data_IF_294651802293
#
_entry.id   IF_294651802293
#
_cell.length_a   1.000
_cell.length_b   1.000
_cell.length_c   1.000
_cell.angle_alpha   90.00
_cell.angle_beta   90.00
_cell.angle_gamma   90.00
#
_symmetry.space_group_name_H-M   'P 1'
#
loop_
_entity.id
_entity.type
_entity.pdbx_description
1 polymer ?
#
# COMPACT_ATOMS: atom_id res chain seq x y z
N UNK A 1 29.88 -18.44 -40.66
CA UNK A 1 29.54 -18.32 -39.53
C UNK A 1 29.19 -17.59 -39.07
N UNK A 2 27.18 -17.68 -39.27
CA UNK A 2 25.65 -16.56 -38.98
C UNK A 2 25.71 -16.83 -37.76
N UNK A 3 26.34 -15.97 -37.10
CA UNK A 3 25.31 -15.20 -35.35
C UNK A 3 24.21 -14.46 -35.84
N UNK A 4 23.11 -15.61 -35.09
CA UNK A 4 21.68 -15.56 -35.33
C UNK A 4 21.90 -13.97 -34.04
N UNK A 5 21.18 -13.72 -34.27
CA UNK A 5 20.96 -12.18 -33.46
C UNK A 5 19.48 -12.48 -32.87
N UNK A 6 19.82 -13.19 -31.61
CA UNK A 6 18.04 -13.22 -31.06
C UNK A 6 17.85 -11.78 -30.56
N UNK A 7 16.62 -11.34 -31.04
CA UNK A 7 15.89 -10.62 -30.68
C UNK A 7 15.45 -10.82 -28.90
N UNK A 8 15.27 -9.84 -28.14
CA UNK A 8 14.88 -10.22 -27.00
C UNK A 8 13.41 -10.23 -27.77
N UNK A 9 12.78 -11.42 -27.00
CA UNK A 9 11.68 -11.80 -26.90
C UNK A 9 10.57 -10.97 -26.29
N UNK A 10 9.72 -10.24 -26.83
CA UNK A 10 8.83 -8.73 -26.32
C UNK A 10 7.95 -9.66 -25.30
N UNK A 11 8.14 -8.05 -24.01
CA UNK A 11 7.63 -8.25 -23.17
C UNK A 11 6.15 -8.32 -23.44
N UNK A 12 5.37 -9.32 -23.91
CA UNK A 12 4.11 -10.09 -23.81
C UNK A 12 3.31 -9.81 -22.66
N UNK A 13 2.94 -9.52 -22.04
CA UNK A 13 2.00 -9.19 -20.98
C UNK A 13 2.14 -10.53 -20.15
N UNK A 14 2.78 -10.04 -19.34
CA UNK A 14 3.51 -10.72 -17.96
C UNK A 14 2.03 -10.79 -17.15
N UNK A 15 1.08 -11.87 -17.15
CA UNK A 15 0.16 -11.63 -16.34
C UNK A 15 0.29 -12.07 -14.74
N UNK A 16 -0.07 -11.37 -13.94
CA UNK A 16 0.39 -11.10 -12.39
C UNK A 16 0.16 -12.76 -12.07
N UNK A 17 1.34 -13.52 -11.15
CA UNK A 17 1.03 -14.84 -10.22
C UNK A 17 -0.56 -14.86 -9.63
N UNK A 18 -1.31 -15.88 -10.10
CA UNK A 18 -2.33 -16.55 -9.19
C UNK A 18 -1.92 -15.96 -7.82
N UNK A 19 -1.31 -16.78 -7.13
CA UNK A 19 -0.99 -16.60 -6.12
C UNK A 19 -0.71 -14.71 -5.32
N UNK A 20 -0.43 -14.04 -6.18
CA UNK A 20 -0.46 -12.70 -5.62
C UNK A 20 -1.91 -11.88 -6.29
N UNK A 21 -2.57 -12.62 -7.03
CA UNK A 21 -4.16 -12.27 -6.78
C UNK A 21 -5.00 -12.71 -5.66
N UNK A 22 -4.34 -13.80 -5.12
CA UNK A 22 -4.97 -14.74 -4.13
C UNK A 22 -4.69 -14.06 -3.13
N UNK A 23 -3.44 -13.51 -2.62
CA UNK A 23 -3.02 -12.56 -1.74
C UNK A 23 -3.40 -11.15 -1.80
N UNK A 24 -3.83 -10.46 -2.91
CA UNK A 24 -4.78 -9.45 -2.43
C UNK A 24 -6.06 -9.40 -1.97
N UNK A 25 -6.71 -10.94 -2.88
CA UNK A 25 -8.09 -11.15 -2.18
C UNK A 25 -8.16 -11.07 -0.80
N UNK A 26 -7.05 -11.93 -0.19
CA UNK A 26 -7.18 -12.21 1.23
C UNK A 26 -7.04 -10.96 2.18
N UNK A 27 -5.79 -9.88 1.50
CA UNK A 27 -5.75 -8.90 1.85
C UNK A 27 -6.99 -7.90 2.04
N UNK A 28 -7.38 -8.22 1.62
CA UNK A 28 -9.25 -7.44 0.69
C UNK A 28 -9.76 -7.77 2.26
N UNK A 29 -10.19 -8.92 1.62
CA UNK A 29 -11.45 -9.45 2.69
C UNK A 29 -10.71 -9.28 4.42
N UNK A 30 -9.67 -9.42 5.07
CA UNK A 30 -9.26 -9.12 6.12
C UNK A 30 -9.33 -7.79 6.14
N UNK A 31 -8.62 -6.68 5.37
CA UNK A 31 -9.36 -5.33 5.89
C UNK A 31 -10.56 -4.83 5.86
N UNK A 32 -11.11 -5.49 4.72
CA UNK A 32 -12.89 -4.97 5.33
C UNK A 32 -13.31 -5.65 6.32
N UNK A 33 -12.85 -6.79 6.77
CA UNK A 33 -13.51 -7.28 8.49
C UNK A 33 -13.26 -6.05 9.56
N UNK A 34 -12.11 -5.09 9.61
CA UNK A 34 -11.65 -4.16 10.43
C UNK A 34 -13.03 -3.23 10.37
N UNK A 35 -13.88 -2.97 9.58
CA UNK A 35 -15.25 -2.43 10.16
C UNK A 35 -15.95 -2.88 11.21
N UNK A 36 -15.87 -4.10 10.91
CA UNK A 36 -16.68 -4.67 11.94
C UNK A 36 -15.98 -4.63 13.55
N UNK A 37 -14.95 -5.08 13.53
CA UNK A 37 -13.97 -5.17 14.61
C UNK A 37 -13.53 -3.70 15.21
N UNK A 38 -13.53 -2.71 14.49
CA UNK A 38 -13.42 -1.00 14.84
C UNK A 38 -15.05 -0.93 15.33
N UNK A 39 -16.33 -1.06 15.05
CA UNK A 39 -17.61 -1.25 15.74
C UNK A 39 -17.80 -1.92 16.98
N UNK A 40 -17.09 -2.96 17.18
CA UNK A 40 -16.62 -3.38 18.45
C UNK A 40 -15.58 -2.97 19.79
N UNK A 41 -15.25 -2.27 19.05
CA UNK A 41 -14.05 -1.42 19.84
C UNK A 41 -14.37 -0.30 20.43
N UNK A 42 -14.83 0.49 19.59
CA UNK A 42 -15.82 1.58 19.52
C UNK A 42 -16.66 1.95 20.74
N UNK A 43 -17.36 0.21 21.26
CA UNK A 43 -18.29 0.60 22.30
C UNK A 43 -17.54 0.51 23.92
N UNK A 44 -16.39 1.03 23.74
CA UNK A 44 -15.36 0.95 24.94
C UNK A 44 -14.11 2.06 24.89
N UNK A 45 -13.32 2.05 23.63
CA UNK A 45 -12.33 2.88 23.44
C UNK A 45 -12.40 3.81 22.47
N UNK A 46 -11.91 4.86 22.59
CA UNK A 46 -12.07 5.96 20.96
C UNK A 46 -11.56 5.42 19.92
N UNK A 47 -11.86 6.11 18.63
CA UNK A 47 -11.48 5.54 17.10
C UNK A 47 -9.98 5.44 17.27
N UNK A 48 -9.27 6.79 18.06
CA UNK A 48 -7.46 7.12 18.52
C UNK A 48 -7.38 6.19 18.91
N UNK A 49 -7.66 5.80 19.70
CA UNK A 49 -6.96 4.67 21.01
C UNK A 49 -6.92 3.17 20.19
N UNK A 50 -8.20 2.92 19.05
CA UNK A 50 -8.43 2.14 18.69
C UNK A 50 -7.57 1.75 17.59
N UNK A 51 -7.31 2.73 16.84
CA UNK A 51 -6.04 2.83 15.68
C UNK A 51 -4.61 2.73 16.35
N UNK A 52 -4.41 3.79 17.92
CA UNK A 52 -3.20 3.35 18.14
C UNK A 52 -2.69 1.93 19.12
N UNK A 53 -4.29 1.05 19.39
CA UNK A 53 -3.56 -0.22 20.06
C UNK A 53 -3.42 -1.19 18.40
N UNK A 54 -4.55 -1.26 17.70
CA UNK A 54 -3.94 -1.83 16.58
C UNK A 54 -2.39 -1.49 16.30
N UNK A 55 -1.53 -0.64 16.35
CA UNK A 55 -0.31 -0.63 16.00
C UNK A 55 0.67 -1.02 16.96
N UNK A 56 -0.32 -0.57 18.23
CA UNK A 56 1.39 -1.03 19.68
C UNK A 56 0.91 -2.30 19.10
N UNK A 57 -0.23 -3.24 19.42
CA UNK A 57 -0.35 -4.91 19.24
C UNK A 57 0.50 -5.35 18.32
N UNK A 58 0.36 -4.99 16.90
CA UNK A 58 1.02 -5.45 16.13
C UNK A 58 2.75 -5.31 16.03
N UNK A 59 3.00 -3.84 16.81
CA UNK A 59 4.41 -3.96 16.84
C UNK A 59 5.14 -4.87 18.36
N UNK A 60 4.04 -4.98 19.16
CA UNK A 60 4.33 -6.29 20.46
C UNK A 60 4.75 -7.39 19.41
N UNK A 61 3.66 -8.48 18.72
CA UNK A 61 3.28 -9.98 18.35
C UNK A 61 4.41 -9.33 17.05
N UNK A 62 4.57 -9.05 16.19
CA UNK A 62 5.90 -9.08 15.28
C UNK A 62 7.09 -8.77 16.14
N UNK A 63 7.30 -7.65 16.90
CA UNK A 63 8.48 -7.69 18.07
C UNK A 63 9.60 -9.31 18.13
N UNK A 64 8.34 -9.26 19.20
CA UNK A 64 8.47 -10.54 19.87
C UNK A 64 8.78 -12.39 18.52
N UNK A 65 7.83 -11.65 17.70
CA UNK A 65 8.21 -12.88 16.47
C UNK A 65 9.80 -12.80 16.04
N UNK A 66 9.98 -12.06 15.48
CA UNK A 66 11.41 -11.10 15.03
C UNK A 66 11.92 -11.52 16.27
N UNK A 67 12.12 -10.94 17.62
CA UNK A 67 12.93 -11.33 18.17
C UNK A 67 13.33 -12.62 18.13
N UNK A 68 12.51 -13.77 18.91
CA UNK A 68 12.73 -15.04 19.02
C UNK A 68 13.15 -16.13 17.38
N UNK A 69 12.61 -15.72 16.33
CA UNK A 69 13.44 -15.64 15.01
C UNK A 69 15.29 -15.55 15.07
N UNK A 70 15.30 -14.25 15.67
CA UNK A 70 16.90 -13.80 15.98
C UNK A 70 17.40 -15.05 16.34
N UNK A 71 16.45 -14.90 17.63
CA UNK A 71 17.56 -15.85 18.81
C UNK A 71 17.92 -17.40 18.09
N UNK A 72 17.00 -17.70 17.69
CA UNK A 72 17.00 -19.10 17.13
C UNK A 72 18.20 -19.41 15.67
N UNK A 73 17.67 -18.60 15.02
CA UNK A 73 18.72 -17.95 14.10
C UNK A 73 20.72 -18.40 14.36
N UNK A 74 20.66 -17.29 15.53
CA UNK A 74 22.31 -17.32 16.48
C UNK A 74 22.32 -18.90 17.19
N UNK A 75 21.52 -19.87 17.36
CA UNK A 75 21.61 -21.03 18.40
C UNK A 75 22.20 -22.04 16.59
N UNK A 76 21.41 -21.71 15.80
CA UNK A 76 21.65 -22.90 14.42
C UNK A 76 23.70 -21.92 14.00
N UNK A 77 24.16 -21.61 14.86
CA UNK A 77 24.99 -21.31 14.06
C UNK A 77 25.51 -20.85 12.51
N UNK A 78 24.54 -20.29 12.23
CA UNK A 78 24.27 -19.85 10.88
C UNK A 78 24.34 -18.31 10.59
N UNK A 79 25.55 -17.89 11.09
CA UNK A 79 26.12 -16.86 11.23
C UNK A 79 26.88 -16.07 9.82
N UNK A 80 26.16 -15.92 8.89
CA UNK A 80 26.69 -15.33 7.86
C UNK A 80 26.40 -13.53 8.13
N UNK A 81 27.28 -13.29 8.13
CA UNK A 81 27.25 -11.34 8.43
C UNK A 81 26.98 -10.79 7.07
N UNK A 82 25.23 -10.79 7.65
CA UNK A 82 24.86 -10.14 6.82
C UNK A 82 24.64 -8.46 6.78
N UNK A 83 25.24 -7.92 6.11
CA UNK A 83 25.21 -6.38 6.14
C UNK A 83 24.08 -5.95 5.79
N UNK A 84 23.92 -5.07 6.89
CA UNK A 84 22.66 -4.11 7.73
C UNK A 84 22.02 -3.80 6.38
N UNK A 85 20.77 -4.06 5.99
CA UNK A 85 19.92 -3.44 4.89
C UNK A 85 19.67 -2.05 4.92
N UNK A 86 19.87 -1.43 5.99
CA UNK A 86 19.22 -0.33 6.68
C UNK A 86 20.39 1.11 5.97
N UNK A 87 19.84 1.16 5.27
CA UNK A 87 20.78 2.80 4.67
C UNK A 87 19.52 3.64 5.15
N UNK A 88 20.50 5.16 4.86
CA UNK A 88 19.41 6.40 5.50
C UNK A 88 18.04 6.63 4.83
N UNK A 89 18.40 6.24 3.65
CA UNK A 89 17.62 6.52 2.30
C UNK A 89 16.15 5.22 3.08
N UNK A 90 15.99 4.05 3.36
CA UNK A 90 15.35 3.14 3.70
C UNK A 90 14.89 3.31 4.93
N UNK A 91 15.94 4.09 6.20
CA UNK A 91 15.21 4.37 7.20
C UNK A 91 14.17 5.57 7.20
N UNK A 92 14.44 6.93 5.99
CA UNK A 92 13.51 7.85 5.71
C UNK A 92 12.36 7.40 5.36
N UNK A 93 12.36 6.23 4.24
CA UNK A 93 11.38 5.27 3.63
C UNK A 93 10.11 4.72 4.41
N UNK A 94 11.13 4.22 5.41
CA UNK A 94 10.11 3.57 6.94
C UNK A 94 9.39 4.40 7.68
N UNK A 95 10.19 5.48 7.98
CA UNK A 95 9.36 6.71 8.60
C UNK A 95 8.18 7.48 8.03
N UNK A 96 8.51 7.20 6.35
CA UNK A 96 7.30 7.89 5.79
C UNK A 96 6.51 7.09 6.15
N UNK A 97 6.56 5.92 5.63
CA UNK A 97 5.57 4.73 5.67
C UNK A 97 4.45 4.42 6.80
N UNK A 98 5.21 4.70 8.04
CA UNK A 98 4.49 4.56 9.27
C UNK A 98 3.73 6.01 9.94
N UNK A 99 4.43 6.97 9.35
CA UNK A 99 3.98 8.43 9.59
C UNK A 99 2.64 8.64 8.71
N UNK A 100 2.74 7.79 7.26
CA UNK A 100 1.41 8.05 5.92
C UNK A 100 0.10 7.20 7.09
N UNK A 101 0.34 5.96 7.76
CA UNK A 101 -0.19 4.76 7.78
C UNK A 101 -0.93 4.98 9.36
N UNK A 102 -0.01 6.41 10.04
CA UNK A 102 -0.95 6.48 11.17
C UNK A 102 -2.09 8.07 11.05
N UNK A 103 -1.49 8.91 10.19
CA UNK A 103 -2.14 9.99 9.49
C UNK A 103 -3.32 9.69 8.51
N UNK A 104 -3.16 8.55 7.75
CA UNK A 104 -4.64 7.80 7.15
C UNK A 104 -5.59 7.74 8.25
N UNK A 105 -5.43 6.96 8.98
CA UNK A 105 -5.87 5.96 9.92
C UNK A 105 -6.63 7.23 10.61
N UNK A 106 -6.07 8.42 11.33
CA UNK A 106 -5.92 8.91 12.18
C UNK A 106 -6.91 10.51 12.07
N UNK A 107 -7.11 10.68 10.40
CA UNK A 107 -7.65 11.76 9.59
C UNK A 107 -8.80 11.23 9.17
N UNK A 108 -8.78 10.03 8.64
CA UNK A 108 -9.99 9.18 8.78
C UNK A 108 -10.99 9.25 9.85
N UNK A 109 -10.60 8.66 11.29
CA UNK A 109 -11.03 8.70 12.03
C UNK A 109 -11.65 9.70 12.97
N UNK A 110 -11.20 11.04 12.80
CA UNK A 110 -10.88 12.74 12.93
C UNK A 110 -12.46 13.09 11.68
N UNK A 111 -12.26 12.68 10.72
CA UNK A 111 -12.85 13.33 9.36
C UNK A 111 -14.41 12.13 10.07
N UNK A 112 -15.04 11.49 10.34
CA UNK A 112 -16.01 10.46 11.03
C UNK A 112 -16.56 11.51 11.54
N UNK A 113 -15.61 12.19 12.63
CA UNK A 113 -16.73 13.01 14.43
C UNK A 113 -17.04 14.25 13.45
N UNK A 114 -16.54 14.70 11.90
CA UNK A 114 -16.54 16.09 11.49
C UNK A 114 -18.12 15.94 10.58
N UNK A 115 -17.61 14.75 9.71
CA UNK A 115 -19.16 14.99 8.37
C UNK A 115 -19.66 13.56 8.40
N UNK A 116 -20.49 13.11 7.46
CA UNK A 116 -21.16 11.84 7.30
C UNK A 116 -20.36 10.70 7.36
N UNK A 117 -20.68 9.59 8.17
CA UNK A 117 -19.80 8.68 7.63
C UNK A 117 -19.50 8.20 6.12
N UNK A 118 -21.05 8.50 5.17
CA UNK A 118 -20.91 8.82 3.67
C UNK A 118 -20.08 9.46 2.91
N UNK A 119 -20.02 10.61 3.56
CA UNK A 119 -19.26 11.83 2.86
C UNK A 119 -17.43 11.51 2.97
N UNK A 120 -17.26 10.76 4.40
CA UNK A 120 -15.87 10.60 4.96
C UNK A 120 -14.86 9.52 3.84
N UNK A 121 -16.05 8.10 3.92
CA UNK A 121 -15.71 7.21 2.97
C UNK A 121 -15.78 7.19 1.65
N UNK A 122 -16.41 8.22 1.02
CA UNK A 122 -16.59 8.03 -0.06
C UNK A 122 -15.38 8.97 -0.83
N UNK A 123 -14.96 10.51 0.12
CA UNK A 123 -14.22 10.87 -0.25
C UNK A 123 -12.55 9.94 0.41
N UNK A 124 -12.34 9.37 1.21
CA UNK A 124 -11.43 8.35 1.17
C UNK A 124 -11.08 7.11 0.17
N UNK A 125 -12.24 7.23 -0.57
CA UNK A 125 -12.09 6.41 -1.35
C UNK A 125 -11.41 6.33 -3.04
N UNK A 126 -11.20 7.90 -2.87
CA UNK A 126 -10.51 8.87 -4.11
C UNK A 126 -9.09 8.38 -4.10
N UNK A 127 -8.64 7.56 -2.93
CA UNK A 127 -6.51 6.93 -3.36
C UNK A 127 -6.50 6.69 -4.02
N UNK A 128 -6.91 6.11 -5.15
CA UNK A 128 -6.93 5.50 -6.73
C UNK A 128 -6.46 6.43 -7.53
N UNK A 129 -7.10 7.86 -7.22
CA UNK A 129 -6.69 9.08 -8.15
C UNK A 129 -5.41 9.57 -7.79
N UNK A 130 -5.65 10.03 -6.48
CA UNK A 130 -4.33 10.47 -5.84
C UNK A 130 -3.38 9.52 -6.64
N UNK A 131 -3.40 7.96 -5.80
CA UNK A 131 -2.20 7.20 -6.39
C UNK A 131 -1.71 7.12 -7.89
N UNK A 132 -2.81 7.24 -8.77
CA UNK A 132 -2.72 7.64 -10.29
C UNK A 132 -1.67 9.39 -10.53
N UNK A 133 -2.16 10.17 -9.85
CA UNK A 133 -2.14 11.42 -9.89
C UNK A 133 -0.34 11.66 -9.15
N UNK A 134 0.02 10.78 -7.82
CA UNK A 134 1.59 10.75 -7.47
C UNK A 134 2.01 9.90 -8.61
N UNK A 135 1.71 9.00 -9.19
CA UNK A 135 2.25 8.17 -10.24
C UNK A 135 2.84 8.74 -11.21
N UNK A 136 2.24 10.00 -12.27
CA UNK A 136 2.43 10.28 -12.82
C UNK A 136 3.59 11.38 -13.10
N UNK A 137 3.02 12.61 -11.45
CA UNK A 137 3.94 13.32 -11.20
C UNK A 137 4.71 13.39 -10.67
N UNK A 138 5.39 12.23 -9.87
CA UNK A 138 6.60 11.88 -9.68
C UNK A 138 7.34 10.70 -9.53
N UNK A 139 6.85 9.86 -10.38
CA UNK A 139 7.68 8.95 -11.05
C UNK A 139 7.28 8.90 -12.48
N UNK A 140 6.80 10.14 -13.01
CA UNK A 140 6.60 9.67 -14.17
C UNK A 140 6.07 8.58 -15.09
N UNK A 141 4.67 7.79 -14.27
CA UNK A 141 4.04 6.95 -15.06
C UNK A 141 3.16 7.41 -16.42
N UNK A 142 3.27 6.43 -17.03
CA UNK A 142 1.96 6.81 -18.10
C UNK A 142 1.09 5.44 -17.91
N UNK A 143 0.02 6.22 -17.29
CA UNK A 143 -1.13 4.73 -17.62
C UNK A 143 -1.66 5.20 -18.95
N UNK A 144 -2.73 3.73 -19.33
CA UNK A 144 -3.18 3.50 -20.61
C UNK A 144 -4.48 3.56 -20.49
N UNK A 145 -4.98 3.75 -21.50
CA UNK A 145 -6.56 3.84 -21.90
C UNK A 145 -6.97 3.43 -20.89
N UNK A 146 -7.27 2.10 -20.62
CA UNK A 146 -7.93 1.02 -20.36
C UNK A 146 -7.99 0.77 -18.86
N UNK A 147 -6.49 1.21 -18.28
CA UNK A 147 -6.46 0.96 -17.00
C UNK A 147 -7.42 2.68 -16.53
N UNK A 148 -7.29 3.69 -16.59
CA UNK A 148 -7.92 4.94 -16.57
C UNK A 148 -9.38 4.46 -16.93
N UNK A 149 -10.01 3.99 -17.78
CA UNK A 149 -11.23 3.69 -18.06
C UNK A 149 -11.91 2.98 -17.21
N UNK A 150 -11.09 1.61 -16.64
CA UNK A 150 -11.69 0.72 -15.87
C UNK A 150 -11.77 1.55 -14.40
N UNK A 151 -11.09 2.41 -13.54
CA UNK A 151 -10.56 3.29 -12.83
C UNK A 151 -11.83 3.88 -12.60
N UNK A 152 -12.09 5.07 -13.97
CA UNK A 152 -13.35 5.63 -14.00
C UNK A 152 -14.68 5.33 -13.51
N UNK A 153 -14.58 3.82 -14.08
CA UNK A 153 -15.84 3.08 -14.10
C UNK A 153 -16.24 2.76 -12.25
N UNK A 154 -14.91 1.90 -11.99
CA UNK A 154 -14.97 1.52 -10.55
C UNK A 154 -15.73 2.66 -9.77
N UNK A 155 -14.87 4.14 -9.50
CA UNK A 155 -15.04 5.23 -9.35
C UNK A 155 -16.19 5.62 -9.28
N UNK A 156 -17.19 5.96 -10.42
CA UNK A 156 -18.17 5.81 -10.42
C UNK A 156 -19.38 4.93 -9.86
N UNK A 157 -19.03 3.56 -10.06
CA UNK A 157 -19.84 2.71 -9.57
C UNK A 157 -19.93 3.37 -7.89
N UNK A 158 -18.74 3.03 -7.14
CA UNK A 158 -18.85 3.59 -5.40
C UNK A 158 -19.46 4.65 -5.23
N UNK A 159 -19.70 6.16 -6.09
CA UNK A 159 -19.87 7.10 -6.08
C UNK A 159 -21.04 6.95 -6.04
N UNK A 160 -21.88 6.06 -6.74
CA UNK A 160 -23.44 5.65 -6.86
C UNK A 160 -24.05 5.34 -5.92
N UNK A 161 -23.10 4.25 -5.30
CA UNK A 161 -23.65 4.00 -3.86
C UNK A 161 -24.22 5.04 -2.75
N UNK A 162 -22.90 5.55 -2.76
CA UNK A 162 -22.48 6.67 -1.45
C UNK A 162 -23.21 7.48 -2.00
N UNK A 163 -24.00 8.09 -3.04
CA UNK A 163 -24.74 9.55 -3.24
C UNK A 163 -26.23 9.84 -2.81
N UNK A 164 -26.42 8.42 -2.47
CA UNK A 164 -27.71 8.22 -1.81
C UNK A 164 -28.18 8.55 -0.60
N UNK A 165 -26.64 8.61 0.23
CA UNK A 165 -26.37 8.43 1.67
C UNK A 165 -26.34 9.76 2.01
N UNK A 166 -25.58 10.50 1.12
CA UNK A 166 -24.70 11.66 0.87
C UNK A 166 -25.60 12.69 1.43
N UNK A 167 -26.13 12.85 2.05
CA UNK A 167 -26.84 14.11 2.82
C UNK A 167 -25.75 15.35 2.59
N UNK A 168 -25.80 16.12 1.28
CA UNK A 168 -25.14 17.79 1.57
C UNK A 168 -25.46 18.41 2.81
N UNK A 169 -24.96 17.88 4.20
CA UNK A 169 -24.85 18.72 5.22
C UNK A 169 -23.91 20.30 5.27
N UNK A 170 -24.62 21.25 5.45
CA UNK A 170 -24.10 22.32 5.69
C UNK A 170 -23.11 22.74 6.75
N UNK A 171 -21.99 22.93 6.56
CA UNK A 171 -21.02 23.05 7.83
C UNK A 171 -19.69 22.42 8.04
N UNK A 172 -19.94 20.67 7.32
CA UNK A 172 -18.80 19.83 7.27
C UNK A 172 -17.37 19.68 6.60
N UNK A 173 -16.90 21.07 5.97
CA UNK A 173 -16.36 21.31 5.09
C UNK A 173 -14.84 20.08 5.77
N UNK A 174 -14.56 20.83 6.90
CA UNK A 174 -13.34 20.39 8.08
C UNK A 174 -12.84 18.92 7.58
N UNK A 175 -14.04 18.07 8.00
CA UNK A 175 -14.12 16.80 8.12
C UNK A 175 -13.98 16.48 6.24
N UNK A 176 -14.70 17.04 5.58
CA UNK A 176 -14.56 16.39 4.40
C UNK A 176 -13.15 16.85 4.01
N UNK A 177 -12.37 17.32 4.33
CA UNK A 177 -11.17 17.71 3.75
C UNK A 177 -10.09 17.02 4.81
N UNK A 178 -10.54 16.33 5.84
CA UNK A 178 -9.68 15.69 6.15
C UNK A 178 -10.01 14.13 5.89
N UNK A 179 -10.90 13.84 5.26
CA UNK A 179 -10.89 12.26 4.34
C UNK A 179 -10.55 12.53 3.09
N UNK A 180 -10.36 13.70 2.68
CA UNK A 180 -8.84 13.51 1.16
C UNK A 180 -7.93 14.39 1.71
N UNK A 181 -7.49 14.24 2.87
CA UNK A 181 -6.07 14.24 3.21
C UNK A 181 -6.10 12.98 3.86
N UNK A 182 -6.48 12.23 3.98
CA UNK A 182 -6.28 10.93 4.49
C UNK A 182 -6.46 9.82 3.31
N UNK A 183 -7.26 10.01 2.26
CA UNK A 183 -7.18 9.59 0.72
C UNK A 183 -5.64 9.71 0.23
N UNK A 184 -5.20 11.19 0.50
CA UNK A 184 -3.99 11.42 0.02
C UNK A 184 -2.96 10.41 0.41
N UNK A 185 -2.83 10.48 2.02
CA UNK A 185 -1.92 9.63 3.00
C UNK A 185 -1.87 8.15 2.57
N UNK A 186 -2.86 7.57 2.36
CA UNK A 186 -2.75 6.37 2.26
C UNK A 186 -2.44 6.50 0.62
N UNK A 187 -2.35 6.81 -0.21
CA UNK A 187 -1.65 7.22 -1.77
C UNK A 187 -0.35 7.05 -1.32
N UNK A 188 0.09 8.19 -0.33
CA UNK A 188 1.87 7.97 -0.17
C UNK A 188 2.13 6.62 0.10
N UNK A 189 1.64 6.39 1.49
CA UNK A 189 1.65 4.82 2.02
C UNK A 189 1.88 4.53 0.99
N UNK A 190 1.17 3.71 0.32
CA UNK A 190 0.86 2.66 -0.76
C UNK A 190 2.39 2.65 -1.95
N UNK A 191 2.60 4.08 -2.18
CA UNK A 191 3.44 4.46 -3.25
C UNK A 191 5.55 4.24 -2.70
N UNK A 192 5.03 4.42 -1.32
CA UNK A 192 6.01 4.37 -0.75
C UNK A 192 6.69 2.73 -0.50
N UNK A 193 5.29 2.41 0.24
CA UNK A 193 5.62 0.79 0.27
C UNK A 193 6.36 -0.12 -0.85
N UNK A 194 5.44 0.14 -1.44
CA UNK A 194 5.82 -0.76 -2.94
C UNK A 194 7.22 -0.44 -3.38
N UNK A 195 8.22 0.78 -3.18
CA UNK A 195 9.27 1.10 -3.85
C UNK A 195 10.14 0.17 -2.43
N UNK A 196 9.60 0.19 -1.22
CA UNK A 196 10.58 -0.47 0.00
C UNK A 196 10.13 -1.93 0.08
N UNK A 197 9.09 -2.86 -0.31
CA UNK A 197 9.13 -4.14 -0.60
C UNK A 197 9.95 -4.49 -1.57
N UNK A 198 10.26 -4.06 -2.15
CA UNK A 198 11.84 -4.45 -3.28
C UNK A 198 13.37 -4.59 -2.62
N UNK A 199 13.02 -3.81 -1.41
CA UNK A 199 14.35 -3.80 -0.79
C UNK A 199 14.38 -4.97 0.70
N UNK A 200 13.11 -4.89 1.16
CA UNK A 200 12.43 -5.15 2.70
C UNK A 200 11.53 -6.63 2.42
N UNK A 201 11.67 -7.06 3.50
CA UNK A 201 10.80 -8.29 3.75
C UNK A 201 9.59 -7.59 4.48
N UNK A 202 8.20 -8.23 3.96
CA UNK A 202 7.04 -7.75 4.20
C UNK A 202 6.97 -7.66 6.21
N UNK A 203 7.66 -8.58 6.63
CA UNK A 203 7.71 -8.80 8.39
C UNK A 203 8.31 -7.45 8.95
N UNK A 204 9.46 -7.36 8.06
CA UNK A 204 9.95 -5.93 8.67
C UNK A 204 9.47 -4.64 7.80
N UNK A 205 8.72 -4.27 7.37
CA UNK A 205 8.01 -3.57 6.49
C UNK A 205 7.30 -2.88 8.17
N UNK A 206 6.48 -3.84 7.96
CA UNK A 206 5.29 -4.07 8.84
C UNK A 206 5.88 -3.77 10.62
N UNK A 207 6.50 -4.46 11.42
CA UNK A 207 7.10 -3.94 12.50
C UNK A 207 7.62 -2.12 12.29
N UNK A 208 8.29 -1.97 11.60
CA UNK A 208 8.46 -0.76 11.83
C UNK A 208 7.75 0.53 11.26
N UNK A 209 6.82 -0.30 10.67
CA UNK A 209 6.21 1.03 10.23
C UNK A 209 5.16 1.23 11.19
N UNK A 210 4.44 -0.08 12.07
CA UNK A 210 3.80 0.03 12.94
C UNK A 210 4.28 0.65 14.22
N UNK A 211 5.61 0.50 14.48
CA UNK A 211 6.27 1.09 15.45
C UNK A 211 6.30 1.89 15.45
N UNK A 212 6.44 2.83 14.31
CA UNK A 212 6.38 4.50 13.90
C UNK A 212 4.96 5.30 14.13
N UNK A 213 4.22 4.02 13.53
CA UNK A 213 2.49 4.93 13.64
C UNK A 213 2.19 4.52 15.44
N UNK A 214 2.77 3.91 16.22
CA UNK A 214 2.42 4.05 17.24
C UNK A 214 2.90 4.54 18.44
N UNK A 215 4.14 5.42 17.92
CA UNK A 215 4.68 6.75 18.27
C UNK A 215 4.06 7.90 18.23
N UNK A 216 3.70 7.94 16.73
CA UNK A 216 3.18 9.03 15.69
C UNK A 216 1.43 8.93 16.37
N UNK A 217 0.97 7.72 16.92
CA UNK A 217 -0.25 8.26 17.45
C UNK A 217 -0.39 8.38 18.78
N UNK A 218 0.43 8.31 19.54
CA UNK A 218 0.32 7.62 21.17
C UNK A 218 -0.05 9.51 21.61
N UNK A 219 0.80 10.56 21.01
CA UNK A 219 0.78 12.09 21.48
C UNK A 219 -1.22 12.80 21.38
N UNK A 220 -1.58 11.91 20.21
CA UNK A 220 -2.67 12.35 19.54
C UNK A 220 -4.41 11.34 20.76
N UNK A 221 -3.55 10.40 21.18
CA UNK A 221 -4.61 9.43 21.57
C UNK A 221 -4.59 9.99 23.61
N UNK A 222 -3.34 10.72 23.81
CA UNK A 222 -3.14 11.34 25.15
C UNK A 222 -3.45 12.71 25.12
N UNK A 223 -4.17 13.13 24.14
CA UNK A 223 -4.51 14.46 23.85
C UNK A 223 -6.21 14.20 24.05
N UNK A 224 -6.64 12.97 23.49
CA UNK A 224 -7.83 13.18 23.38
C UNK A 224 -8.90 12.44 24.65
N UNK A 225 -7.87 11.91 26.05
CA UNK A 225 -8.48 11.94 27.38
C UNK A 225 -8.80 10.73 27.75
N UNK A 226 -9.30 9.86 26.35
CA UNK A 226 -10.56 9.01 26.49
C UNK A 226 -9.51 8.00 27.23
N UNK A 227 -10.51 6.47 27.26
CA UNK A 227 -9.72 5.39 27.99
C UNK A 227 -8.91 4.83 26.45
N UNK A 228 -7.24 4.83 26.81
CA UNK A 228 -6.81 4.60 25.73
C UNK A 228 -6.43 2.61 25.72
N UNK A 229 -6.73 2.06 26.75
CA UNK A 229 -6.72 0.60 26.23
C UNK A 229 -8.53 0.15 27.11
N UNK A 230 -8.88 -1.09 26.22
CA UNK A 230 -9.87 -1.80 26.67
C UNK A 230 -9.89 -2.15 28.15
N UNK A 231 -11.27 -2.73 28.90
CA UNK A 231 -11.58 -2.98 29.71
C UNK A 231 -11.71 -4.09 29.86
N UNK A 232 -12.61 -5.00 29.15
CA UNK A 232 -13.22 -5.94 28.88
C UNK A 232 -12.22 -6.63 27.98
N UNK A 233 -12.92 -8.18 28.35
CA UNK A 233 -11.93 -9.02 27.80
C UNK A 233 -12.15 -9.49 26.28
N UNK A 234 -13.37 -8.53 25.69
CA UNK A 234 -13.96 -9.06 24.20
C UNK A 234 -13.44 -7.43 23.72
N UNK A 235 -13.42 -6.06 24.23
CA UNK A 235 -12.43 -4.98 23.92
C UNK A 235 -10.96 -5.73 23.28
N UNK A 236 -10.22 -6.20 24.45
CA UNK A 236 -8.77 -6.79 24.27
C UNK A 236 -9.27 -7.91 22.97
N UNK A 237 -9.94 -8.44 23.25
CA UNK A 237 -10.28 -9.54 21.84
C UNK A 237 -10.18 -8.64 20.63
N UNK A 238 -11.30 -7.96 20.29
CA UNK A 238 -11.18 -6.92 19.44
C UNK A 238 -10.45 -6.30 19.11
N UNK A 239 -9.14 -5.95 20.02
CA UNK A 239 -8.32 -5.24 19.00
C UNK A 239 -7.06 -6.40 18.63
N UNK A 240 -6.85 -7.27 19.55
CA UNK A 240 -6.19 -8.52 18.99
C UNK A 240 -6.16 -8.95 17.73
N UNK A 241 -7.49 -9.07 17.83
CA UNK A 241 -8.30 -9.70 16.04
C UNK A 241 -8.15 -8.33 15.14
N UNK A 242 -7.69 -6.94 15.44
CA UNK A 242 -7.76 -5.77 14.11
C UNK A 242 -6.46 -5.50 14.34
N UNK A 243 -5.46 -6.19 14.99
CA UNK A 243 -4.06 -6.14 15.04
C UNK A 243 -3.48 -7.72 14.19
N UNK A 244 -3.86 -8.61 14.52
CA UNK A 244 -4.07 -10.24 13.93
C UNK A 244 -3.61 -10.14 12.43
N UNK A 245 -5.26 -10.04 12.48
CA UNK A 245 -6.40 -10.67 10.83
C UNK A 245 -6.27 -9.00 10.41
N UNK A 246 -6.33 -7.92 10.46
CA UNK A 246 -6.70 -6.67 9.66
C UNK A 246 -4.88 -6.44 9.40
N UNK A 247 -4.22 -5.75 10.98
CA UNK A 247 -2.81 -5.77 10.48
C UNK A 247 -2.17 -6.27 10.19
N UNK A 248 -1.50 -7.42 10.76
CA UNK A 248 -0.49 -8.36 10.29
C UNK A 248 -1.14 -9.08 8.98
N UNK A 249 -2.18 -9.91 8.71
CA UNK A 249 -2.23 -10.57 7.99
C UNK A 249 -3.16 -9.70 6.94
N UNK A 250 -4.05 -9.14 7.12
CA UNK A 250 -4.60 -8.10 5.75
C UNK A 250 -3.30 -7.38 4.99
N UNK A 251 -2.40 -6.31 6.08
CA UNK A 251 -1.61 -5.25 6.01
C UNK A 251 -0.15 -6.13 4.71
N UNK A 252 -0.18 -7.57 5.69
CA UNK A 252 1.08 -8.11 5.11
C UNK A 252 0.96 -8.65 3.80
N UNK A 253 -0.27 -9.75 3.47
CA UNK A 253 -0.56 -9.77 2.36
C UNK A 253 -0.92 -8.85 0.83
N UNK A 254 -0.89 -7.66 1.74
CA UNK A 254 -1.00 -6.48 0.84
C UNK A 254 0.43 -5.66 0.48
N UNK A 255 1.26 -5.69 1.37
CA UNK A 255 2.94 -5.58 0.96
C UNK A 255 3.03 -6.36 0.14
N UNK A 256 3.05 -8.25 0.07
CA UNK A 256 3.19 -9.19 -0.82
C UNK A 256 2.77 -9.12 -2.10
N UNK A 257 1.80 -8.02 -1.78
CA UNK A 257 0.93 -8.50 -3.42
C UNK A 257 1.34 -7.00 -4.33
N UNK A 258 2.16 -6.27 -3.42
CA UNK A 258 2.88 -5.14 -4.22
C UNK A 258 4.19 -5.51 -4.76
N UNK A 259 4.42 -6.80 -4.44
CA UNK A 259 6.22 -7.32 -5.41
C UNK A 259 5.86 -7.35 -6.80
N UNK A 260 4.23 -7.40 -7.27
CA UNK A 260 4.11 -7.76 -8.97
C UNK A 260 2.96 -6.60 -9.24
N UNK A 261 2.06 -5.93 -8.17
CA UNK A 261 0.99 -5.13 -8.52
C UNK A 261 1.90 -4.24 -8.47
N UNK A 262 1.18 -2.79 -9.33
CA UNK A 262 1.81 -1.52 -9.16
C UNK A 262 0.36 -0.77 -7.21
N UNK A 263 1.40 0.01 -7.39
CA UNK A 263 0.50 0.64 -5.98
C UNK A 263 -1.02 1.52 -6.39
N UNK A 264 -1.09 2.34 -7.74
CA UNK A 264 -2.43 2.41 -8.14
C UNK A 264 -2.98 1.25 -8.53
N UNK A 265 -2.91 0.14 -8.76
CA UNK A 265 -4.01 -1.01 -9.13
C UNK A 265 -4.45 -1.42 -7.75
N UNK A 266 -3.43 -1.84 -6.83
CA UNK A 266 -3.63 -2.01 -5.30
C UNK A 266 -4.75 -1.11 -4.81
N UNK A 267 -4.89 0.55 -4.79
CA UNK A 267 -5.59 1.35 -4.12
C UNK A 267 -6.79 1.12 -5.14
N UNK A 268 -6.68 1.23 -6.31
CA UNK A 268 -8.40 0.60 -6.75
C UNK A 268 -8.83 -0.28 -6.49
N UNK A 269 -8.03 -1.30 -6.21
CA UNK A 269 -8.39 -2.76 -6.01
C UNK A 269 -9.14 -3.07 -4.58
N UNK A 270 -8.67 -2.29 -4.12
CA UNK A 270 -9.14 -2.05 -2.53
C UNK A 270 -10.67 -0.92 -2.17
N UNK A 271 -11.00 -0.40 -3.26
CA UNK A 271 -12.19 0.00 -4.05
C UNK A 271 -13.46 -0.60 -3.69
N UNK A 272 -13.09 -2.01 -3.70
CA UNK A 272 -13.93 -3.39 -3.50
C UNK A 272 -14.37 -3.47 -1.79
N UNK A 273 -13.36 -2.74 -0.92
CA UNK A 273 -13.64 -3.07 0.58
C UNK A 273 -15.22 -2.48 0.85
N UNK A 274 -15.59 -1.04 0.93
CA UNK A 274 -16.81 -1.28 0.75
C UNK A 274 -17.99 -2.05 0.31
N UNK A 275 -17.70 -2.65 -0.42
CA UNK A 275 -18.50 -3.57 -1.05
C UNK A 275 -18.76 -4.95 -0.34
N UNK A 276 -17.37 -5.19 0.23
CA UNK A 276 -17.13 -6.54 0.98
C UNK A 276 -17.89 -5.99 2.88
N UNK A 277 -17.90 -4.95 2.97
CA UNK A 277 -18.04 -4.47 4.04
C UNK A 277 -19.48 -4.27 4.14
N UNK A 278 -20.10 -4.30 3.41
CA UNK A 278 -21.96 -4.04 2.77
C UNK A 278 -22.00 -5.30 2.79
N UNK A 279 -21.70 -6.39 2.31
CA UNK A 279 -22.08 -7.55 2.21
C UNK A 279 -22.37 -8.18 3.45
N UNK A 280 -20.49 -7.69 4.41
CA UNK A 280 -21.06 -8.41 5.93
C UNK A 280 -21.69 -8.09 6.92
N UNK A 281 -21.89 -6.38 6.11
CA UNK A 281 -23.40 -5.74 7.41
C UNK A 281 -24.55 -6.27 6.81
N UNK A 282 -24.80 -6.83 5.48
CA UNK A 282 -25.94 -7.53 5.25
C UNK A 282 -26.17 -8.66 6.07
N UNK A 283 -25.00 -10.06 6.11
CA UNK A 283 -25.27 -10.97 6.39
C UNK A 283 -24.99 -11.24 8.02
N UNK A 284 -24.29 -9.90 8.51
CA UNK A 284 -24.01 -10.07 10.27
C UNK A 284 -25.42 -9.32 10.86
N UNK A 285 -25.61 -8.28 10.55
CA UNK A 285 -26.49 -7.02 11.08
C UNK A 285 -27.91 -7.19 10.12
N UNK A 286 -28.20 -8.25 9.23
CA UNK A 286 -29.58 -8.07 8.51
C UNK A 286 -29.90 -6.69 7.50
N UNK A 287 -28.89 -6.04 7.83
CA UNK A 287 -29.23 -5.15 7.14
C UNK A 287 -29.28 -5.27 5.21
N UNK A 288 -30.91 -4.44 4.66
CA UNK A 288 -31.17 -4.40 3.59
C UNK A 288 -30.22 -4.20 2.68
N UNK A 289 -29.43 -5.05 1.59
CA UNK A 289 -28.79 -4.43 0.35
C UNK A 289 -29.93 -3.92 -0.99
N UNK A 290 -29.78 -2.81 -1.49
CA UNK A 290 -30.93 -2.49 -2.03
C UNK A 290 -30.30 -3.18 -3.84
N UNK A 291 -31.59 -3.30 -4.88
CA UNK A 291 -30.69 -3.60 -5.85
C UNK A 291 -30.18 -2.41 -6.62
N UNK A 292 -29.80 -1.19 -6.19
CA UNK A 292 -29.15 -0.30 -6.85
C UNK A 292 -27.56 -1.02 -6.20
N UNK A 293 -27.29 -1.44 -5.12
CA UNK A 293 -25.88 -1.43 -4.31
C UNK A 293 -25.68 -2.48 -4.95
N UNK A 294 -26.48 -3.72 -5.43
CA UNK A 294 -25.65 -5.12 -5.92
C UNK A 294 -25.47 -4.78 -7.64
N UNK A 295 -26.10 -4.04 -8.24
CA UNK A 295 -25.63 -3.54 -9.82
C UNK A 295 -24.45 -2.43 -9.84
N UNK A 296 -24.39 -1.51 -8.73
CA UNK A 296 -23.08 -0.54 -8.40
C UNK A 296 -21.81 -1.80 -8.46
N UNK A 297 -22.22 -2.91 -7.66
CA UNK A 297 -21.37 -3.39 -7.18
C UNK A 297 -20.86 -4.66 -8.47
N UNK A 298 -21.50 -4.58 -8.92
CA UNK A 298 -21.60 -5.25 -10.31
C UNK A 298 -20.42 -4.75 -11.16
N UNK A 299 -20.92 -3.07 -11.53
CA UNK A 299 -20.33 -2.10 -12.47
C UNK A 299 -18.59 -2.14 -11.19
N UNK A 300 -18.23 -2.35 -10.25
CA UNK A 300 -17.48 -2.04 -9.63
C UNK A 300 -16.69 -3.30 -10.35
N UNK A 301 -16.59 -4.23 -9.98
CA UNK A 301 -16.33 -5.37 -10.29
C UNK A 301 -15.77 -5.38 -11.88
N UNK A 302 -16.27 -4.92 -12.41
CA UNK A 302 -15.80 -4.73 -14.22
C UNK A 302 -14.92 -3.93 -14.39
N UNK A 303 -15.00 -2.80 -13.58
CA UNK A 303 -14.25 -1.66 -13.71
C UNK A 303 -13.03 -1.77 -13.55
N UNK A 304 -12.90 -2.68 -11.69
CA UNK A 304 -11.26 -3.42 -11.31
C UNK A 304 -10.89 -4.45 -12.43
N UNK A 305 -11.78 -5.16 -13.05
CA UNK A 305 -11.07 -6.23 -13.94
C UNK A 305 -10.80 -5.74 -15.22
N UNK A 306 -11.42 -5.14 -15.37
CA UNK A 306 -10.71 -4.07 -16.90
C UNK A 306 -9.00 -3.25 -16.36
N UNK A 307 -9.22 -2.84 -15.09
CA UNK A 307 -8.03 -2.33 -15.37
C UNK A 307 -6.60 -3.36 -14.46
N UNK A 308 -7.26 -4.72 -14.08
CA UNK A 308 -6.31 -5.43 -13.91
C UNK A 308 -5.96 -5.99 -15.26
N UNK A 309 -6.51 -6.01 -16.24
CA UNK A 309 -6.18 -7.05 -17.53
C UNK A 309 -5.04 -5.67 -17.97
N UNK A 310 -5.21 -4.44 -17.97
CA UNK A 310 -4.26 -3.47 -18.03
C UNK A 310 -2.61 -3.44 -18.27
N UNK A 311 -1.65 -3.53 -19.10
CA UNK A 311 -0.07 -3.48 -18.72
C UNK A 311 -0.11 -2.09 -17.13
N UNK A 312 -0.71 -1.20 -17.24
CA UNK A 312 -0.18 -0.58 -16.13
C UNK A 312 -0.78 -1.00 -14.68
N UNK A 313 -1.63 -1.93 -14.26
CA UNK A 313 -1.45 -2.98 -13.08
C UNK A 313 -0.35 -3.52 -12.48
N UNK A 314 0.45 -3.89 -13.42
CA UNK A 314 1.69 -4.58 -12.88
C UNK A 314 2.32 -3.71 -12.36
N UNK A 315 3.85 -3.83 -11.98
CA UNK A 315 4.70 -2.91 -10.87
C UNK A 315 5.80 -2.99 -12.38
N UNK A 316 6.15 -1.36 -12.76
CA UNK A 316 6.71 -0.98 -13.63
C UNK A 316 8.07 -1.55 -13.39
N UNK A 317 8.79 -2.80 -13.58
CA UNK A 317 9.89 -2.61 -13.25
C UNK A 317 11.10 -1.80 -13.97
N UNK A 318 11.43 -0.91 -12.92
CA UNK A 318 12.45 0.65 -13.34
C UNK A 318 13.72 0.32 -13.73
N UNK A 319 13.35 0.22 -15.14
CA UNK A 319 14.61 0.19 -16.18
C UNK A 319 15.95 0.34 -14.77
N UNK A 320 16.81 -0.07 -13.59
CA UNK A 320 17.73 -0.27 -13.00
C UNK A 320 18.37 -1.12 -14.47
N UNK A 321 19.41 -0.25 -15.05
CA UNK A 321 20.71 -0.77 -15.86
C UNK A 321 20.89 -1.96 -15.67
N UNK A 322 20.60 -3.25 -15.47
CA UNK A 322 21.13 -4.40 -15.38
C UNK A 322 22.61 -3.92 -15.12
N UNK A 323 23.35 -4.39 -13.25
CA UNK A 323 24.99 -4.54 -13.52
C UNK A 323 25.62 -4.74 -14.47
N UNK A 324 25.00 -5.65 -15.58
CA UNK A 324 25.90 -5.77 -16.80
C UNK A 324 25.89 -4.92 -17.96
N UNK A 325 24.61 -4.04 -17.77
CA UNK A 325 24.53 -3.12 -18.84
C UNK A 325 25.24 -1.72 -18.35
N UNK A 326 25.76 -1.49 -16.72
CA UNK A 326 26.72 -0.60 -16.24
C UNK A 326 28.17 -1.30 -16.75
N UNK A 327 28.41 -2.10 -16.44
CA UNK A 327 29.71 -2.86 -16.96
C UNK A 327 29.74 -2.82 -18.38
N UNK A 328 29.11 -2.98 -19.28
CA UNK A 328 29.18 -2.74 -20.80
C UNK A 328 29.57 -1.00 -20.85
N UNK A 329 28.82 -0.59 -20.32
CA UNK A 329 29.08 1.08 -20.96
C UNK A 329 30.33 1.62 -19.79
N UNK A 330 30.45 0.99 -18.74
CA UNK A 330 32.02 1.34 -18.32
C UNK A 330 32.76 0.80 -19.28
N UNK A 331 33.18 -0.63 -19.84
CA UNK A 331 33.88 -1.32 -20.19
C UNK A 331 33.92 -0.61 -21.74
N UNK A 332 32.65 -0.29 -22.37
CA UNK A 332 32.99 0.66 -23.38
C UNK A 332 33.50 2.31 -23.62
N UNK A 333 33.32 2.75 -22.30
CA UNK A 333 33.98 4.28 -21.75
C UNK A 333 35.29 3.96 -21.83
N UNK A 334 35.77 2.47 -21.17
CA UNK A 334 37.07 2.83 -20.96
C UNK A 334 38.07 2.28 -22.52
N UNK A 335 37.36 1.34 -23.15
CA UNK A 335 38.33 0.97 -24.81
C UNK A 335 38.05 2.31 -25.38
N UNK A 336 37.26 2.94 -25.43
CA UNK A 336 36.83 4.90 -26.30
C UNK A 336 38.16 5.32 -25.28
N UNK A 337 38.28 5.24 -23.83
CA UNK A 337 39.74 6.05 -23.85
C UNK A 337 40.96 5.30 -23.99
N UNK A 338 41.48 4.24 -24.25
CA UNK A 338 42.37 3.48 -24.86
C UNK A 338 42.59 3.44 -26.48
N UNK A 339 41.88 3.59 -26.57
CA UNK A 339 41.79 4.28 -28.57
C UNK A 339 42.11 5.64 -28.79
N UNK A 340 41.36 6.43 -28.01
CA UNK A 340 42.25 7.82 -27.96
C UNK A 340 43.77 8.30 -27.86
N UNK A 341 44.06 7.20 -26.77
CA UNK A 341 45.28 7.34 -26.23
C UNK A 341 46.19 6.78 -27.34
N UNK A 342 45.78 5.72 -27.74
CA UNK A 342 46.30 5.69 -28.85
C UNK A 342 46.79 5.79 -29.71
N UNK A 343 45.94 6.53 -30.35
CA UNK A 343 45.54 7.53 -31.42
C UNK A 343 46.50 8.69 -31.34
N UNK A 344 46.87 9.52 -30.15
CA UNK A 344 47.14 10.39 -29.53
C UNK A 344 48.55 9.93 -29.52
N UNK A 345 49.08 8.98 -29.45
CA UNK A 345 50.50 8.36 -29.26
C UNK A 345 51.01 8.22 -30.35
N UNK A 346 49.86 7.40 -31.32
CA UNK A 346 50.72 7.50 -32.73
C UNK A 346 50.62 8.72 -33.98
N UNK A 347 49.79 9.95 -33.59
CA UNK A 347 50.26 11.08 -34.21
C UNK A 347 51.34 12.12 -33.46
N UNK A 348 51.47 12.00 -32.33
CA UNK A 348 52.78 12.24 -31.73
C UNK A 348 54.20 11.43 -32.40
N UNK A 349 53.80 10.45 -32.94
CA UNK A 349 55.17 9.35 -33.23
C UNK A 349 55.67 9.67 -34.08
N UNK A 350 54.46 10.63 -35.21
CA UNK A 350 54.47 11.00 -36.75
C UNK A 350 55.19 12.15 -36.96
N UNK A 351 55.13 12.78 -35.87
CA UNK A 351 55.42 14.49 -36.12
C UNK A 351 57.13 14.31 -35.35
N UNK A 352 57.68 13.33 -34.46
CA UNK A 352 59.43 13.33 -34.66
C UNK A 352 60.12 12.73 -35.42
#
# INVERSE_FOLDING_TARGET
MAHSIQLPEGSLGRTPRLATIVSLCLALLSIASAAIFIKFSEQEISPYATAFNRFWMTTVILGLWSGFNAVRRQQENSFTPQSSPYTGAIIGQLFLVGLFLAADLILWAWSLTQTSVANATLLANLTPVFSCLGGWLFCRRRFDQQFLLGMAIAIAAIFAIGFNDCQLANGKFLGDIAALIAALSFSVYLSVLERLQSQLGATKILLWSSAIATVVSLPIVLIDGGQVFPTSWQGWLTVICLAGVCQILGQGMLVHSLDQLSSEFVALFLLLEPILAGVGAWALFSEQLGLLNLVAFAIALVGVYLSLSSPSALKHEAIQPSFATLQVETDLKNREKEVVKVVLNSCVAKNA
#
